data_IF_135107796899
#
_entry.id   IF_135107796899
#
_cell.length_a   1.000
_cell.length_b   1.000
_cell.length_c   1.000
_cell.angle_alpha   90.00
_cell.angle_beta   90.00
_cell.angle_gamma   90.00
#
_symmetry.space_group_name_H-M   'P 1'
#
loop_
_entity.id
_entity.type
_entity.pdbx_description
1 polymer ?
#
# COMPACT_ATOMS: atom_id res chain seq x y z
N UNK A 1 -6.37 -3.13 49.39
CA UNK A 1 -6.32 -3.54 48.23
C UNK A 1 -7.07 -2.97 46.91
N UNK A 2 -5.65 -1.90 46.18
CA UNK A 2 -6.18 -1.18 45.13
C UNK A 2 -5.23 -2.02 44.16
N UNK A 3 -5.93 -2.91 43.12
CA UNK A 3 -5.08 -2.84 42.02
C UNK A 3 -4.56 -2.06 41.28
N UNK A 4 -3.53 -1.72 41.08
CA UNK A 4 -2.85 -0.84 40.06
C UNK A 4 -3.24 -2.05 38.57
N UNK A 5 -3.89 -0.96 37.86
CA UNK A 5 -3.87 -1.60 36.35
C UNK A 5 -2.51 -1.27 35.67
N UNK A 6 -1.70 -2.17 35.85
CA UNK A 6 -0.34 -2.12 35.16
C UNK A 6 -0.27 -2.64 33.44
N UNK A 7 -0.91 -1.41 32.83
CA UNK A 7 -1.13 -1.35 31.82
C UNK A 7 0.05 -1.11 30.76
N UNK A 8 1.23 -2.36 30.43
CA UNK A 8 2.60 -1.89 30.03
C UNK A 8 2.38 -1.65 28.62
N UNK A 9 1.75 -0.83 28.36
CA UNK A 9 2.22 0.13 26.68
C UNK A 9 2.94 0.28 26.24
N UNK A 10 3.72 -0.58 26.12
CA UNK A 10 4.99 -0.41 25.23
C UNK A 10 5.33 0.52 24.59
N UNK A 11 5.74 1.76 24.42
CA UNK A 11 6.31 2.94 23.41
C UNK A 11 5.35 3.14 21.86
N UNK A 12 4.44 2.56 22.06
CA UNK A 12 3.22 3.07 20.75
C UNK A 12 4.01 4.52 20.15
N UNK A 13 5.06 4.29 19.36
CA UNK A 13 5.58 5.02 18.47
C UNK A 13 3.97 5.87 17.96
N UNK A 14 3.84 6.94 18.17
CA UNK A 14 2.56 7.79 17.39
C UNK A 14 2.32 8.50 16.53
N UNK A 15 1.77 8.77 15.65
CA UNK A 15 1.58 9.86 14.56
C UNK A 15 2.62 11.11 14.63
N UNK A 16 2.04 11.77 15.47
CA UNK A 16 2.78 13.05 16.44
C UNK A 16 4.15 12.99 16.60
N UNK A 17 4.82 11.86 17.05
CA UNK A 17 6.13 11.75 17.01
C UNK A 17 6.89 11.77 15.91
N UNK A 18 6.31 11.30 14.82
CA UNK A 18 6.78 11.11 13.57
C UNK A 18 7.32 12.66 13.32
N UNK A 19 6.06 13.51 13.25
CA UNK A 19 5.41 14.67 12.63
C UNK A 19 7.00 15.20 13.30
N UNK A 20 6.38 15.15 14.93
CA UNK A 20 7.86 15.65 15.29
C UNK A 20 9.02 15.90 15.07
N UNK A 21 9.82 14.50 14.70
CA UNK A 21 11.04 13.92 14.04
C UNK A 21 11.25 14.77 13.04
N UNK A 22 10.11 14.92 11.65
CA UNK A 22 10.38 15.22 10.53
C UNK A 22 10.56 16.77 10.53
N UNK A 23 10.03 17.56 11.64
CA UNK A 23 9.99 18.33 11.95
C UNK A 23 11.19 19.04 12.39
N UNK A 24 12.22 17.98 13.37
CA UNK A 24 13.57 18.63 13.70
C UNK A 24 14.59 18.34 12.62
N UNK A 25 14.22 17.09 11.68
CA UNK A 25 14.70 17.03 10.47
C UNK A 25 15.08 18.21 9.82
N UNK A 26 13.91 19.08 9.31
CA UNK A 26 14.02 20.35 8.47
C UNK A 26 14.60 21.71 8.91
N UNK A 27 14.81 21.56 10.46
CA UNK A 27 15.65 22.39 11.31
C UNK A 27 16.85 22.58 11.21
N UNK A 28 17.29 21.46 11.55
CA UNK A 28 18.86 20.60 11.18
C UNK A 28 19.29 20.73 9.07
N UNK A 29 18.68 20.29 8.17
CA UNK A 29 18.32 20.72 7.02
C UNK A 29 19.06 22.42 7.14
N UNK A 30 18.22 23.01 7.37
CA UNK A 30 17.82 24.56 7.48
C UNK A 30 19.65 25.19 7.95
N UNK A 31 19.85 24.46 9.41
CA UNK A 31 20.89 24.70 9.87
C UNK A 31 22.34 24.72 9.14
N UNK A 32 21.97 23.49 8.28
CA UNK A 32 23.41 22.80 7.30
C UNK A 32 23.26 23.69 6.52
N UNK A 33 21.92 24.09 5.86
CA UNK A 33 22.34 25.09 4.21
C UNK A 33 23.02 26.66 4.83
N UNK A 34 22.33 27.16 6.39
CA UNK A 34 23.00 28.21 7.02
C UNK A 34 24.60 28.29 6.84
N UNK A 35 24.88 27.44 6.96
CA UNK A 35 26.64 27.39 7.31
C UNK A 35 27.20 27.14 5.92
N UNK A 36 26.54 26.26 4.93
CA UNK A 36 26.81 26.38 3.66
C UNK A 36 27.11 27.68 2.91
N UNK A 37 25.94 28.21 3.39
CA UNK A 37 25.91 29.61 2.76
C UNK A 37 26.95 30.84 3.52
N UNK A 38 27.07 30.68 4.79
CA UNK A 38 27.97 31.06 5.26
C UNK A 38 29.50 30.80 4.55
N UNK A 39 29.74 29.70 4.16
CA UNK A 39 31.11 29.39 3.62
C UNK A 39 31.17 29.97 2.05
N UNK A 40 29.91 30.11 1.42
CA UNK A 40 30.05 30.16 -0.04
C UNK A 40 30.67 32.09 0.09
N UNK A 41 30.29 32.79 1.69
CA UNK A 41 30.63 34.20 1.91
C UNK A 41 32.01 34.28 1.89
N UNK A 42 32.27 33.49 2.69
CA UNK A 42 33.81 33.53 2.90
C UNK A 42 35.31 33.18 1.29
N UNK A 43 34.47 33.01 0.32
CA UNK A 43 35.43 32.68 -0.31
C UNK A 43 35.48 30.85 -0.69
N UNK A 44 34.35 30.53 -1.64
CA UNK A 44 34.23 29.06 -1.82
C UNK A 44 35.31 28.18 -0.97
N UNK A 45 35.42 28.59 -0.12
CA UNK A 45 36.43 27.05 1.05
C UNK A 45 35.31 26.39 1.12
N UNK A 46 35.12 25.11 0.42
CA UNK A 46 34.70 24.36 0.79
C UNK A 46 35.09 23.40 1.58
N UNK A 47 33.99 22.05 2.36
CA UNK A 47 34.19 21.42 3.38
C UNK A 47 35.48 20.89 3.32
N UNK A 48 36.51 20.72 3.03
CA UNK A 48 37.58 19.83 2.99
C UNK A 48 38.87 20.61 1.83
N UNK A 49 38.45 22.19 1.75
CA UNK A 49 39.60 23.17 0.82
C UNK A 49 40.61 23.34 1.96
N UNK A 50 41.79 23.38 1.47
CA UNK A 50 43.16 23.63 2.69
C UNK A 50 42.55 24.97 3.27
N UNK A 51 43.30 25.71 4.23
CA UNK A 51 43.13 26.88 5.10
C UNK A 51 44.15 27.42 5.10
N UNK A 52 45.48 26.85 4.13
CA UNK A 52 47.01 27.64 4.40
C UNK A 52 47.04 27.50 2.64
N UNK A 53 48.07 28.85 2.82
CA UNK A 53 49.02 29.11 1.48
C UNK A 53 49.37 28.07 0.83
N UNK A 54 49.96 28.49 -0.32
CA UNK A 54 50.99 28.06 -0.92
C UNK A 54 52.27 28.33 0.03
N UNK A 55 52.88 29.06 0.71
CA UNK A 55 54.18 29.07 1.48
C UNK A 55 53.32 28.26 2.77
N UNK A 56 52.49 27.76 3.35
CA UNK A 56 52.09 27.63 4.55
C UNK A 56 51.76 28.14 5.73
N UNK A 57 51.35 29.22 5.51
CA UNK A 57 51.02 30.29 6.11
C UNK A 57 49.32 30.48 6.76
N UNK A 58 48.93 30.70 7.32
CA UNK A 58 47.22 30.76 7.42
C UNK A 58 46.68 32.14 6.58
N UNK A 59 45.29 31.08 5.68
CA UNK A 59 45.29 32.42 4.64
C UNK A 59 44.40 33.45 5.17
N UNK A 60 44.62 34.62 4.38
CA UNK A 60 44.36 36.40 5.15
C UNK A 60 43.21 36.97 4.42
N UNK A 61 42.98 36.09 3.15
CA UNK A 61 41.66 36.45 2.90
C UNK A 61 40.47 35.60 3.47
N UNK A 62 40.32 34.76 4.18
CA UNK A 62 39.22 34.01 4.68
C UNK A 62 39.45 34.17 6.05
N UNK A 63 37.67 34.16 7.32
CA UNK A 63 38.35 34.43 8.00
C UNK A 63 38.19 32.47 8.58
N UNK A 64 39.56 32.15 9.10
CA UNK A 64 39.87 30.64 9.50
C UNK A 64 39.22 30.10 10.74
N UNK A 65 38.64 31.38 11.57
CA UNK A 65 37.75 30.74 12.78
C UNK A 65 36.49 30.42 12.33
N UNK A 66 35.85 31.50 11.61
CA UNK A 66 34.59 31.31 11.14
C UNK A 66 34.47 29.60 10.58
N UNK A 67 35.09 29.55 9.63
CA UNK A 67 34.97 28.62 8.62
C UNK A 67 35.39 27.32 9.46
N UNK A 68 36.38 27.20 10.26
CA UNK A 68 36.75 26.10 10.96
C UNK A 68 35.57 25.29 12.03
N UNK A 69 34.86 26.76 12.67
CA UNK A 69 33.83 26.59 13.06
C UNK A 69 32.26 25.98 12.44
N UNK A 70 32.33 26.41 11.35
CA UNK A 70 31.28 26.21 10.66
C UNK A 70 31.56 24.56 9.87
N UNK A 71 32.83 24.12 9.44
CA UNK A 71 32.77 23.25 9.05
C UNK A 71 32.59 21.84 10.32
N UNK A 72 33.08 22.00 11.24
CA UNK A 72 32.90 21.55 12.39
C UNK A 72 31.26 21.43 12.80
N UNK A 73 30.24 22.43 12.84
CA UNK A 73 29.31 22.48 13.22
C UNK A 73 28.04 21.76 11.85
N UNK A 74 29.07 21.39 10.43
CA UNK A 74 28.36 21.21 9.35
C UNK A 74 28.56 19.18 9.63
N UNK A 75 29.27 18.95 10.27
CA UNK A 75 29.93 17.37 10.54
C UNK A 75 29.25 16.73 11.44
N UNK A 76 28.71 17.68 12.85
CA UNK A 76 27.76 17.31 13.93
C UNK A 76 26.86 17.24 13.33
N UNK A 77 25.99 18.03 12.81
CA UNK A 77 24.53 18.31 12.37
C UNK A 77 24.32 17.36 11.33
N UNK A 78 25.63 16.54 9.96
CA UNK A 78 25.47 15.68 9.18
C UNK A 78 25.20 14.55 9.86
N UNK A 79 25.91 14.01 11.39
CA UNK A 79 25.66 12.84 11.84
C UNK A 79 24.50 13.18 12.38
N UNK A 80 24.05 14.17 13.25
CA UNK A 80 22.83 14.19 13.83
C UNK A 80 21.89 14.12 13.01
N UNK A 81 22.04 14.51 11.89
CA UNK A 81 20.71 14.29 11.23
C UNK A 81 20.42 12.91 9.90
N UNK A 82 21.79 12.15 9.85
CA UNK A 82 21.78 10.52 9.80
C UNK A 82 21.15 10.21 11.21
N UNK A 83 21.64 10.34 12.22
CA UNK A 83 21.05 9.51 13.04
C UNK A 83 19.40 9.51 13.43
N UNK A 84 18.61 10.89 13.35
CA UNK A 84 17.42 11.44 13.05
C UNK A 84 16.44 10.71 11.91
N UNK A 85 17.67 10.40 10.85
CA UNK A 85 16.61 9.82 9.52
C UNK A 85 16.98 8.30 10.08
N UNK A 86 17.63 7.81 10.97
CA UNK A 86 17.58 6.11 11.12
C UNK A 86 16.60 5.88 12.12
N UNK A 87 15.82 7.00 13.46
CA UNK A 87 14.88 7.17 14.23
C UNK A 87 13.73 7.51 13.42
N UNK A 88 13.76 8.35 12.37
CA UNK A 88 12.34 8.27 11.97
C UNK A 88 12.10 6.86 10.81
N UNK A 89 12.93 6.17 10.68
CA UNK A 89 12.95 4.93 9.40
C UNK A 89 12.34 3.79 10.33
N UNK A 90 13.01 3.10 11.56
CA UNK A 90 12.33 2.59 12.50
C UNK A 90 11.41 3.35 13.33
N UNK A 91 11.03 4.23 13.53
CA UNK A 91 9.26 4.96 13.64
C UNK A 91 8.04 4.56 12.77
N UNK A 92 8.58 4.62 11.86
CA UNK A 92 7.58 4.40 10.02
C UNK A 92 7.42 2.90 10.65
N UNK A 93 8.69 2.19 10.59
CA UNK A 93 8.15 0.85 10.13
C UNK A 93 7.94 0.55 11.76
N UNK A 94 7.57 0.77 12.68
CA UNK A 94 7.04 0.37 13.72
C UNK A 94 5.37 0.58 13.67
N UNK A 95 5.02 1.89 13.01
CA UNK A 95 3.98 2.13 13.18
C UNK A 95 3.31 1.18 11.80
N UNK A 96 3.98 1.34 10.79
CA UNK A 96 3.56 0.24 9.81
C UNK A 96 3.24 -1.35 10.22
N UNK A 97 4.33 -2.00 10.96
CA UNK A 97 4.53 -2.98 11.69
C UNK A 97 3.30 -3.55 12.42
N UNK A 98 2.73 -2.37 13.13
CA UNK A 98 1.74 -2.23 14.39
C UNK A 98 0.44 -2.44 13.45
N UNK A 99 0.77 -1.52 12.27
CA UNK A 99 -0.81 -1.22 11.42
C UNK A 99 -1.34 -2.48 10.59
N UNK A 100 0.16 -3.06 10.21
CA UNK A 100 -0.13 -4.68 9.50
C UNK A 100 -0.65 -5.72 10.42
N UNK A 101 -0.34 -5.67 11.51
CA UNK A 101 -0.98 -6.37 13.41
C UNK A 101 -2.46 -6.06 13.15
N UNK A 102 -2.71 -4.85 13.21
CA UNK A 102 -3.88 -4.36 13.33
C UNK A 102 -5.00 -5.33 12.24
N UNK A 103 -4.57 -4.88 10.94
CA UNK A 103 -4.83 -5.29 9.43
C UNK A 103 -4.84 -6.81 9.50
N UNK A 104 -3.67 -7.55 9.91
CA UNK A 104 -4.06 -9.05 10.51
C UNK A 104 -4.76 -9.30 11.48
N UNK A 105 -4.99 -8.79 12.62
CA UNK A 105 -5.94 -9.07 13.29
C UNK A 105 -7.57 -8.87 12.62
N UNK A 106 -7.58 -7.88 12.38
CA UNK A 106 -8.77 -7.38 11.76
C UNK A 106 -9.44 -8.55 10.36
N UNK A 107 -8.06 -8.82 9.77
CA UNK A 107 -7.77 -9.87 8.73
C UNK A 107 -8.37 -11.11 8.87
N UNK A 108 -7.66 -11.69 10.23
CA UNK A 108 -7.72 -12.63 10.92
C UNK A 108 -9.35 -12.98 11.47
N UNK A 109 -9.86 -11.60 12.26
CA UNK A 109 -11.40 -11.51 12.53
C UNK A 109 -12.31 -11.39 11.05
N UNK A 110 -11.65 -10.70 9.90
CA UNK A 110 -12.42 -10.48 8.95
C UNK A 110 -12.08 -12.48 8.37
N UNK A 111 -11.10 -12.82 8.40
CA UNK A 111 -11.14 -14.23 8.04
C UNK A 111 -12.00 -15.36 8.90
N UNK A 112 -12.15 -15.26 10.19
CA UNK A 112 -12.67 -15.98 10.97
C UNK A 112 -14.31 -15.49 11.14
N UNK A 113 -14.54 -14.22 10.69
CA UNK A 113 -16.06 -13.55 10.14
C UNK A 113 -16.35 -13.96 8.95
N UNK A 114 -15.48 -14.07 8.35
CA UNK A 114 -16.04 -14.74 6.90
C UNK A 114 -15.72 -16.04 6.85
N UNK A 115 -15.74 -16.95 7.77
CA UNK A 115 -15.97 -18.40 8.04
C UNK A 115 -17.15 -18.35 9.15
N UNK A 116 -18.08 -17.40 9.11
CA UNK A 116 -19.45 -18.04 9.75
C UNK A 116 -20.51 -16.97 9.36
N UNK A 117 -20.39 -15.91 9.13
CA UNK A 117 -21.50 -14.57 8.18
C UNK A 117 -20.81 -13.90 7.23
N UNK A 118 -21.23 -14.08 5.97
CA UNK A 118 -22.75 -14.13 5.24
C UNK A 118 -22.65 -15.27 4.21
N UNK A 119 -23.59 -16.36 4.41
CA UNK A 119 -24.45 -16.71 2.93
C UNK A 119 -24.44 -15.79 2.20
N UNK A 120 -23.54 -15.74 1.28
CA UNK A 120 -23.77 -14.58 -0.19
C UNK A 120 -24.69 -14.91 -1.05
N UNK A 121 -26.28 -14.57 -0.90
CA UNK A 121 -27.12 -15.28 -0.90
C UNK A 121 -26.97 -15.09 -2.59
N UNK A 122 -26.97 -16.25 -3.90
CA UNK A 122 -26.75 -16.12 -5.04
C UNK A 122 -27.53 -15.54 -5.66
N UNK A 123 -27.42 -14.34 -6.43
CA UNK A 123 -28.27 -13.46 -7.56
C UNK A 123 -28.94 -14.27 -8.70
N UNK A 124 -27.87 -15.42 -9.14
CA UNK A 124 -27.70 -16.12 -10.51
C UNK A 124 -27.92 -17.41 -10.55
N UNK A 125 -28.08 -18.42 -11.53
CA UNK A 125 -27.94 -19.82 -11.32
C UNK A 125 -27.53 -20.26 -12.54
N UNK A 126 -26.48 -21.06 -12.91
CA UNK A 126 -25.91 -21.12 -14.38
C UNK A 126 -26.71 -22.34 -14.88
N UNK A 127 -27.67 -21.63 -16.16
CA UNK A 127 -28.32 -23.13 -16.58
C UNK A 127 -28.02 -23.98 -17.65
N UNK A 128 -27.07 -23.61 -18.73
CA UNK A 128 -26.47 -23.89 -19.62
C UNK A 128 -24.84 -23.65 -19.53
N UNK A 129 -23.46 -24.53 -20.28
CA UNK A 129 -22.53 -24.20 -20.68
C UNK A 129 -22.10 -24.91 -21.93
N UNK A 130 -21.70 -24.23 -22.71
CA UNK A 130 -21.60 -24.71 -24.30
C UNK A 130 -20.36 -25.17 -23.90
N UNK A 131 -20.02 -26.60 -24.35
CA UNK A 131 -18.32 -27.09 -24.71
C UNK A 131 -17.39 -26.49 -25.28
N UNK A 132 -16.41 -26.03 -24.97
CA UNK A 132 -15.45 -25.18 -25.55
C UNK A 132 -15.68 -23.86 -25.64
N UNK A 133 -16.32 -23.42 -24.82
CA UNK A 133 -16.85 -21.95 -24.77
C UNK A 133 -16.11 -21.11 -23.68
N UNK A 134 -15.17 -19.65 -23.57
CA UNK A 134 -14.53 -19.79 -22.65
C UNK A 134 -15.20 -19.71 -21.15
N UNK A 135 -16.53 -19.89 -20.92
CA UNK A 135 -16.61 -20.40 -19.59
C UNK A 135 -16.75 -21.45 -19.23
N UNK A 136 -16.75 -22.81 -20.07
CA UNK A 136 -16.32 -24.06 -19.94
C UNK A 136 -15.02 -24.18 -19.91
N UNK A 137 -13.78 -23.08 -20.68
CA UNK A 137 -12.67 -23.54 -20.25
C UNK A 137 -12.15 -22.96 -18.98
N UNK A 138 -12.81 -21.58 -18.66
CA UNK A 138 -13.23 -20.99 -17.21
C UNK A 138 -13.56 -22.51 -15.92
N UNK A 139 -13.45 -23.19 -15.99
CA UNK A 139 -14.34 -24.27 -15.10
C UNK A 139 -16.01 -23.61 -14.74
N UNK A 140 -16.55 -23.12 -15.29
CA UNK A 140 -17.95 -22.79 -15.01
C UNK A 140 -18.87 -24.37 -15.32
N UNK A 141 -19.57 -24.75 -14.37
CA UNK A 141 -20.35 -25.67 -14.60
C UNK A 141 -21.93 -25.26 -14.35
N UNK A 142 -22.58 -26.00 -14.76
CA UNK A 142 -24.41 -26.38 -14.61
C UNK A 142 -24.75 -26.20 -13.49
N UNK A 143 -25.62 -26.01 -12.93
CA UNK A 143 -25.86 -25.72 -10.98
C UNK A 143 -24.79 -24.62 -10.44
N UNK A 144 -24.20 -24.04 -11.32
CA UNK A 144 -23.26 -23.22 -10.19
C UNK A 144 -24.22 -22.18 -10.08
N UNK A 145 -23.93 -21.60 -8.15
CA UNK A 145 -24.71 -20.51 -7.91
C UNK A 145 -23.87 -19.21 -7.96
N UNK A 146 -24.34 -18.34 -8.73
CA UNK A 146 -23.29 -16.80 -8.73
C UNK A 146 -23.70 -16.30 -7.78
N UNK A 147 -22.90 -16.03 -7.23
CA UNK A 147 -22.28 -14.96 -5.86
C UNK A 147 -21.46 -13.30 -6.44
N UNK A 148 -21.05 -13.49 -7.16
CA UNK A 148 -19.93 -12.33 -7.88
C UNK A 148 -19.67 -12.94 -9.10
N UNK A 149 -19.89 -11.44 -10.15
CA UNK A 149 -19.64 -11.48 -11.20
C UNK A 149 -18.74 -10.13 -12.02
N UNK A 150 -17.39 -10.31 -11.91
CA UNK A 150 -17.08 -9.22 -12.08
C UNK A 150 -17.03 -7.96 -11.11
N UNK A 151 -17.68 -6.89 -11.57
CA UNK A 151 -18.30 -5.89 -10.55
C UNK A 151 -19.51 -5.42 -10.14
N UNK A 152 -20.03 -7.16 -10.55
CA UNK A 152 -21.66 -7.08 -10.19
C UNK A 152 -21.58 -7.97 -9.37
N UNK A 153 -22.42 -7.79 -8.03
CA UNK A 153 -22.68 -8.92 -6.63
C UNK A 153 -23.89 -8.39 -6.46
N UNK A 154 -24.21 -8.72 -5.00
CA UNK A 154 -25.40 -9.15 -4.57
C UNK A 154 -26.17 -7.83 -4.38
N UNK A 155 -25.30 -6.98 -4.28
CA UNK A 155 -25.94 -5.85 -3.38
C UNK A 155 -26.37 -4.69 -5.05
N UNK A 156 -25.38 -5.06 -6.09
CA UNK A 156 -25.87 -4.24 -7.12
C UNK A 156 -26.55 -4.86 -8.14
N UNK A 157 -27.05 -6.23 -8.16
CA UNK A 157 -27.55 -6.98 -9.20
C UNK A 157 -28.88 -6.54 -9.29
N UNK A 158 -29.67 -5.86 -10.64
CA UNK A 158 -30.70 -5.56 -10.72
C UNK A 158 -31.40 -6.51 -11.22
N UNK A 159 -30.72 -6.98 -12.89
CA UNK A 159 -31.03 -8.01 -13.73
C UNK A 159 -29.55 -8.54 -14.55
N UNK A 160 -30.52 -9.66 -15.10
CA UNK A 160 -29.01 -10.08 -16.52
C UNK A 160 -28.20 -9.44 -16.73
N UNK A 161 -29.01 -7.84 -17.37
CA UNK A 161 -28.47 -7.63 -18.45
C UNK A 161 -27.13 -6.45 -17.37
N UNK A 162 -27.01 -6.19 -16.50
CA UNK A 162 -26.06 -6.34 -15.88
C UNK A 162 -24.61 -6.94 -16.18
N UNK A 163 -24.75 -8.39 -16.03
CA UNK A 163 -23.81 -9.23 -16.51
C UNK A 163 -23.76 -9.29 -17.83
N UNK A 164 -24.44 -9.29 -18.58
CA UNK A 164 -24.46 -9.01 -20.41
C UNK A 164 -23.20 -7.89 -20.53
N UNK A 165 -23.63 -6.71 -19.84
CA UNK A 165 -23.14 -5.08 -20.05
C UNK A 165 -21.24 -5.02 -19.33
N UNK A 166 -21.14 -5.89 -18.23
CA UNK A 166 -19.47 -6.59 -17.96
C UNK A 166 -18.65 -7.37 -18.80
N UNK A 167 -19.17 -8.10 -19.11
CA UNK A 167 -19.14 -9.07 -20.21
C UNK A 167 -18.91 -8.24 -21.43
N UNK A 168 -19.60 -7.20 -21.94
CA UNK A 168 -19.76 -6.96 -23.14
C UNK A 168 -18.36 -5.62 -22.99
N UNK A 169 -17.92 -4.82 -21.88
CA UNK A 169 -17.02 -4.03 -21.68
C UNK A 169 -15.89 -4.34 -21.23
N UNK A 170 -15.58 -6.15 -20.60
CA UNK A 170 -14.36 -6.94 -20.46
C UNK A 170 -14.34 -8.00 -21.38
N UNK A 171 -14.52 -7.83 -23.30
CA UNK A 171 -13.74 -8.39 -23.84
C UNK A 171 -12.11 -8.29 -24.03
N UNK A 172 -11.71 -9.59 -23.83
CA UNK A 172 -10.30 -9.95 -23.72
C UNK A 172 -9.49 -9.64 -22.55
N UNK A 173 -10.17 -9.27 -21.52
CA UNK A 173 -9.87 -8.86 -20.01
C UNK A 173 -10.22 -10.37 -19.19
N UNK A 174 -9.54 -10.84 -17.94
CA UNK A 174 -9.49 -11.60 -17.28
C UNK A 174 -10.65 -10.89 -15.86
N UNK A 175 -12.04 -11.75 -16.37
CA UNK A 175 -13.23 -11.26 -15.02
C UNK A 175 -13.15 -12.47 -13.70
N UNK A 176 -13.23 -12.09 -13.00
CA UNK A 176 -13.48 -12.82 -11.75
C UNK A 176 -14.87 -12.95 -11.34
N UNK A 177 -14.90 -14.20 -11.11
CA UNK A 177 -16.50 -15.00 -11.17
C UNK A 177 -16.52 -15.69 -9.88
N UNK A 178 -17.36 -15.06 -8.54
CA UNK A 178 -17.64 -16.02 -7.59
C UNK A 178 -18.73 -16.55 -7.54
N UNK A 179 -18.68 -18.43 -7.46
CA UNK A 179 -19.89 -19.32 -7.60
C UNK A 179 -20.11 -20.11 -5.97
N UNK A 180 -20.85 -20.78 -6.15
CA UNK A 180 -21.09 -22.05 -4.98
C UNK A 180 -21.48 -23.24 -5.77
N UNK A 181 -20.71 -24.50 -5.73
CA UNK A 181 -20.96 -25.44 -6.16
C UNK A 181 -20.90 -26.60 -5.08
N UNK A 182 -22.35 -27.31 -4.96
CA UNK A 182 -22.24 -28.11 -3.46
C UNK A 182 -21.90 -27.73 -2.34
N UNK A 183 -23.16 -26.22 -2.28
CA UNK A 183 -22.13 -25.79 -0.84
C UNK A 183 -20.85 -25.12 -0.76
N UNK A 184 -20.04 -25.23 -1.47
CA UNK A 184 -18.54 -24.55 -1.01
C UNK A 184 -18.54 -23.07 -2.62
N UNK A 185 -18.02 -22.30 -1.52
CA UNK A 185 -17.47 -21.14 -2.52
C UNK A 185 -16.27 -21.20 -3.62
N UNK A 186 -16.50 -20.75 -4.52
CA UNK A 186 -15.32 -21.23 -5.72
C UNK A 186 -15.39 -20.04 -6.15
N UNK A 187 -13.64 -19.54 -6.38
CA UNK A 187 -13.38 -18.05 -7.29
C UNK A 187 -13.12 -19.04 -8.29
N UNK A 188 -13.45 -18.33 -9.80
CA UNK A 188 -13.07 -18.40 -10.81
C UNK A 188 -12.59 -17.40 -11.83
N UNK A 189 -11.87 -17.73 -12.92
CA UNK A 189 -11.26 -16.63 -13.69
C UNK A 189 -11.84 -16.85 -15.58
N UNK A 190 -12.71 -15.98 -15.80
CA UNK A 190 -13.33 -15.90 -17.18
C UNK A 190 -12.61 -14.92 -18.09
N UNK A 191 -12.46 -14.92 -18.97
CA UNK A 191 -11.49 -14.35 -20.05
C UNK A 191 -13.44 -14.03 -21.04
N UNK A 192 -13.89 -13.21 -21.39
CA UNK A 192 -15.07 -12.91 -22.57
C UNK A 192 -14.14 -12.71 -23.52
N UNK A 193 -14.39 -13.62 -24.59
CA UNK A 193 -13.63 -13.74 -26.22
C UNK A 193 -14.61 -14.02 -27.37
N UNK A 194 -14.77 -13.60 -28.07
CA UNK A 194 -15.33 -14.52 -29.58
C UNK A 194 -14.79 -15.82 -29.40
N UNK A 195 -15.56 -16.73 -29.66
CA UNK A 195 -15.62 -18.03 -30.19
C UNK A 195 -16.92 -18.84 -30.93
N UNK A 196 -16.73 -20.33 -31.18
CA UNK A 196 -17.15 -20.61 -32.21
C UNK A 196 -18.86 -20.55 -32.22
N UNK A 197 -19.34 -20.35 -30.79
CA UNK A 197 -20.98 -20.04 -30.40
C UNK A 197 -21.44 -18.80 -30.42
N UNK A 198 -22.69 -18.13 -29.79
CA UNK A 198 -23.48 -17.06 -29.51
C UNK A 198 -22.69 -15.95 -28.34
N UNK A 199 -22.29 -15.28 -28.46
CA UNK A 199 -21.93 -13.87 -27.57
C UNK A 199 -20.45 -14.30 -27.24
N UNK A 200 -20.27 -13.62 -26.01
CA UNK A 200 -18.20 -13.51 -25.33
C UNK A 200 -18.06 -14.86 -24.56
N UNK A 201 -19.43 -15.53 -23.99
CA UNK A 201 -19.20 -16.42 -23.17
C UNK A 201 -19.44 -18.12 -23.12
N UNK A 202 -20.72 -18.05 -23.55
CA UNK A 202 -21.20 -19.58 -23.76
C UNK A 202 -21.45 -19.89 -22.97
N UNK A 203 -22.41 -19.34 -21.91
CA UNK A 203 -23.34 -19.87 -20.69
C UNK A 203 -24.61 -18.95 -20.73
N UNK A 204 -25.58 -19.78 -20.03
CA UNK A 204 -26.81 -18.70 -19.46
C UNK A 204 -26.94 -18.65 -18.41
N UNK A 205 -27.03 -17.53 -17.34
CA UNK A 205 -27.63 -17.28 -16.52
C UNK A 205 -28.94 -16.82 -16.42
N UNK A 206 -29.79 -17.69 -14.98
CA UNK A 206 -30.96 -17.69 -15.00
C UNK A 206 -31.21 -17.36 -13.27
N UNK A 207 -31.68 -16.15 -13.10
CA UNK A 207 -31.90 -14.93 -11.92
C UNK A 207 -32.72 -16.58 -11.42
N UNK A 208 -32.17 -16.62 -9.40
CA UNK A 208 -32.27 -17.21 -8.81
C UNK A 208 -33.62 -16.38 -8.35
N UNK A 209 -34.76 -17.07 -8.52
CA UNK A 209 -36.34 -16.92 -7.98
C UNK A 209 -37.09 -17.17 -6.22
N UNK A 210 -36.86 -16.07 -5.60
CA UNK A 210 -37.04 -16.22 -4.44
C UNK A 210 -39.02 -16.18 -4.59
#
# INVERSE_FOLDING_TARGET
>A
MTEENINAVGPSVTEEDIRLLMKRKDEIEEQIKAYYDMLQDQGDVGLHAPLVDVEGFPRADVDLYAVRTARQSICCLQNDHKALMMEIEKALHTLHANAKLGHERDDAKTKATKQVASMSSPFATVNTVTQGSPAFQAGLRVGDEVIEFGSVNTQNFSNLHDIASVVQHSEGKILRVGVIRNGQETHLLVTPQKWTGRGLLGCNFVPVRR
#
